data_IF_129186770905
#
_entry.id   IF_129186770905
#
_cell.length_a   1.000
_cell.length_b   1.000
_cell.length_c   1.000
_cell.angle_alpha   90.00
_cell.angle_beta   90.00
_cell.angle_gamma   90.00
#
_symmetry.space_group_name_H-M   'P 1'
#
loop_
_entity.id
_entity.type
_entity.pdbx_description
1 polymer ?
#
# COMPACT_ATOMS: atom_id res chain seq x y z
N UNK A 1 24.73 -31.40 -3.40
CA UNK A 1 24.07 -30.61 -2.32
C UNK A 1 22.43 -31.39 -3.10
N UNK A 2 21.80 -32.19 -2.16
CA UNK A 2 20.51 -32.42 -2.26
C UNK A 2 19.79 -31.34 -3.08
N UNK A 3 18.55 -31.65 -4.00
CA UNK A 3 17.82 -30.80 -4.23
C UNK A 3 16.57 -30.32 -3.69
N UNK A 4 16.15 -29.40 -3.07
CA UNK A 4 15.60 -28.55 -2.10
C UNK A 4 14.20 -29.49 -2.30
N UNK A 5 13.74 -29.59 -3.55
CA UNK A 5 12.39 -30.54 -4.04
C UNK A 5 12.50 -32.12 -3.49
N UNK A 6 13.74 -32.83 -3.31
CA UNK A 6 13.96 -34.29 -2.99
C UNK A 6 14.63 -34.59 -1.52
N UNK A 7 14.46 -33.27 -0.90
CA UNK A 7 15.41 -33.57 0.19
C UNK A 7 14.19 -33.98 1.68
N UNK A 8 14.62 -35.64 1.91
CA UNK A 8 13.45 -36.02 3.00
C UNK A 8 14.14 -35.46 3.63
N UNK A 9 15.65 -35.28 4.15
CA UNK A 9 16.47 -34.59 5.87
C UNK A 9 15.79 -33.64 6.18
N UNK A 10 15.54 -32.25 5.03
CA UNK A 10 15.16 -30.87 5.63
C UNK A 10 16.66 -30.56 5.85
N UNK A 11 17.60 -30.77 5.87
CA UNK A 11 18.68 -30.13 5.85
C UNK A 11 19.24 -28.20 4.89
N UNK A 12 18.74 -28.78 3.76
CA UNK A 12 18.57 -27.57 2.91
C UNK A 12 18.07 -26.17 3.39
N UNK A 13 16.72 -26.39 4.06
CA UNK A 13 15.85 -25.95 4.71
C UNK A 13 17.07 -25.01 5.98
N UNK A 14 17.60 -26.09 6.83
CA UNK A 14 18.42 -25.29 7.83
C UNK A 14 19.45 -24.51 7.49
N UNK A 15 19.93 -24.94 6.45
CA UNK A 15 21.60 -24.36 5.78
C UNK A 15 20.96 -22.87 5.21
N UNK A 16 20.00 -23.10 4.66
CA UNK A 16 19.02 -21.83 3.94
C UNK A 16 18.46 -20.32 5.13
N UNK A 17 17.84 -21.15 6.14
CA UNK A 17 17.77 -20.44 7.00
C UNK A 17 18.59 -19.97 8.04
N UNK A 18 19.86 -20.40 8.37
CA UNK A 18 21.57 -20.38 8.85
C UNK A 18 22.32 -19.04 7.92
N UNK A 19 21.83 -18.89 6.81
CA UNK A 19 22.26 -18.22 5.67
C UNK A 19 20.73 -16.95 5.48
N UNK A 20 20.21 -16.81 6.32
CA UNK A 20 19.06 -15.47 6.28
C UNK A 20 18.07 -15.61 5.12
N UNK A 21 17.83 -16.89 4.11
CA UNK A 21 17.56 -17.14 2.86
C UNK A 21 15.98 -17.48 3.32
N UNK A 22 14.91 -16.97 2.71
CA UNK A 22 13.27 -17.45 2.93
C UNK A 22 13.53 -18.65 1.93
N UNK A 23 14.09 -19.99 2.39
CA UNK A 23 13.49 -21.31 1.52
C UNK A 23 12.24 -21.44 1.12
N UNK A 24 11.42 -20.78 1.95
CA UNK A 24 9.88 -21.00 1.31
C UNK A 24 9.52 -20.48 -0.49
N UNK A 25 10.07 -20.09 -1.25
CA UNK A 25 10.51 -19.04 -2.28
C UNK A 25 9.91 -17.56 -2.42
N UNK A 26 10.82 -16.63 -2.50
CA UNK A 26 10.32 -15.82 -2.77
C UNK A 26 9.20 -14.84 -4.27
N UNK A 27 7.81 -15.23 -4.27
CA UNK A 27 7.17 -14.71 -4.90
C UNK A 27 7.40 -13.53 -5.16
N UNK A 28 7.79 -13.05 -6.56
CA UNK A 28 7.66 -11.56 -6.72
C UNK A 28 6.53 -10.94 -7.40
N UNK A 29 5.08 -10.95 -6.87
CA UNK A 29 4.17 -10.74 -7.70
C UNK A 29 4.21 -9.04 -8.39
N UNK A 30 3.95 -9.05 -9.61
CA UNK A 30 4.22 -7.69 -10.32
C UNK A 30 2.21 -7.26 -10.96
N UNK A 31 1.79 -5.95 -10.73
CA UNK A 31 0.47 -6.11 -11.65
C UNK A 31 0.31 -4.59 -12.10
N UNK A 32 -0.04 -4.55 -13.66
CA UNK A 32 -0.06 -3.37 -13.97
C UNK A 32 -1.10 -3.22 -15.04
N UNK A 33 -1.86 -2.15 -14.31
CA UNK A 33 -3.09 -1.36 -15.15
C UNK A 33 -3.20 -0.52 -15.61
N UNK A 34 -3.22 -0.12 -16.79
CA UNK A 34 -3.65 0.53 -17.84
C UNK A 34 -4.53 1.18 -17.46
N UNK A 35 -5.35 1.17 -16.33
CA UNK A 35 -7.02 2.07 -16.34
C UNK A 35 -6.22 2.84 -14.93
N UNK A 36 -5.23 2.34 -14.08
CA UNK A 36 -4.70 3.31 -13.11
C UNK A 36 -3.47 3.67 -13.50
N UNK A 37 -3.84 5.35 -14.21
CA UNK A 37 -2.91 6.22 -14.82
C UNK A 37 -1.90 6.57 -13.33
N UNK A 38 -2.40 7.00 -12.42
CA UNK A 38 -1.58 7.60 -11.56
C UNK A 38 -0.52 6.47 -10.68
N UNK A 39 -0.86 5.53 -10.29
CA UNK A 39 -0.14 4.10 -9.60
C UNK A 39 0.29 3.10 -10.28
N UNK A 40 1.17 2.77 -11.80
CA UNK A 40 1.43 1.78 -11.55
C UNK A 40 2.54 0.63 -11.24
N UNK A 41 2.55 1.36 -10.12
CA UNK A 41 3.06 0.42 -9.05
C UNK A 41 2.60 1.10 -7.49
N UNK A 42 2.37 -0.38 -6.61
CA UNK A 42 1.40 0.35 -6.05
C UNK A 42 2.19 1.05 -4.64
N UNK A 43 1.88 2.63 -4.52
CA UNK A 43 2.79 2.90 -3.46
C UNK A 43 1.78 3.40 -2.08
N UNK A 44 2.27 3.91 -1.47
CA UNK A 44 1.40 3.92 0.00
C UNK A 44 1.30 5.45 0.02
N UNK A 45 -0.24 5.91 0.05
CA UNK A 45 -0.59 7.15 0.06
C UNK A 45 -1.34 7.26 1.26
N UNK A 46 -1.39 8.58 1.79
CA UNK A 46 -1.85 8.75 3.40
C UNK A 46 -3.53 8.76 2.71
N UNK A 47 -4.66 8.49 3.83
CA UNK A 47 -6.34 8.63 3.76
C UNK A 47 -6.23 10.16 3.50
N UNK A 48 -7.12 10.30 2.66
CA UNK A 48 -8.29 12.35 2.67
C UNK A 48 -8.12 12.75 4.11
N UNK A 49 -8.78 11.24 5.06
CA UNK A 49 -9.01 11.78 6.52
C UNK A 49 -7.63 11.35 7.49
N UNK A 50 -6.95 11.44 7.75
CA UNK A 50 -5.76 11.29 8.43
C UNK A 50 -5.93 11.82 9.98
N UNK A 51 -5.05 10.67 10.92
CA UNK A 51 -5.06 11.48 12.59
C UNK A 51 -3.64 12.13 12.41
N UNK A 52 -2.84 11.78 11.51
CA UNK A 52 -1.73 12.49 11.55
C UNK A 52 -1.28 13.44 10.33
N UNK A 53 -1.46 14.65 10.39
CA UNK A 53 -1.55 16.03 9.29
C UNK A 53 -0.09 16.14 8.87
N UNK A 54 1.04 15.45 9.51
CA UNK A 54 2.55 15.51 9.35
C UNK A 54 2.45 14.59 7.74
N UNK A 55 2.25 13.27 8.15
CA UNK A 55 2.15 12.48 7.10
C UNK A 55 1.38 12.67 5.40
N UNK A 56 0.83 13.65 5.64
CA UNK A 56 0.29 14.22 4.57
C UNK A 56 1.16 14.73 3.37
N UNK A 57 1.89 15.35 4.43
CA UNK A 57 3.23 16.57 2.87
C UNK A 57 4.09 15.19 2.33
N UNK A 58 4.46 14.12 3.63
CA UNK A 58 5.19 12.70 3.00
C UNK A 58 4.32 11.99 1.70
N UNK A 59 3.19 11.80 1.92
CA UNK A 59 2.80 10.65 1.41
C UNK A 59 0.93 11.07 0.91
N UNK A 60 1.23 12.34 -0.17
CA UNK A 60 0.14 12.81 -1.16
C UNK A 60 -0.64 12.28 -1.55
N UNK A 61 -2.36 12.12 -1.62
CA UNK A 61 -3.10 11.71 -2.28
C UNK A 61 -2.90 12.18 -4.25
N UNK A 62 -4.20 11.84 -4.49
CA UNK A 62 -4.13 11.71 -5.99
C UNK A 62 -4.44 13.38 -6.18
N UNK A 63 -4.06 14.08 -7.87
CA UNK A 63 -4.87 15.51 -7.69
C UNK A 63 -6.27 15.27 -8.02
N UNK A 64 -7.52 16.24 -7.93
CA UNK A 64 -8.78 16.47 -8.30
C UNK A 64 -9.08 16.17 -10.09
N UNK A 65 -9.92 15.09 -9.88
CA UNK A 65 -10.43 14.59 -10.92
C UNK A 65 -11.95 15.43 -11.71
N UNK A 66 -11.94 16.54 -11.78
CA UNK A 66 -12.90 17.33 -12.35
C UNK A 66 -14.46 15.95 -13.32
N UNK A 67 -14.30 14.78 -13.62
CA UNK A 67 -15.27 14.48 -14.36
C UNK A 67 -14.72 12.66 -13.80
N UNK A 68 -15.02 12.64 -12.80
CA UNK A 68 -14.61 10.87 -12.32
C UNK A 68 -16.12 10.44 -12.31
N UNK A 69 -16.87 10.04 -13.65
CA UNK A 69 -17.46 9.13 -14.03
C UNK A 69 -19.03 10.38 -13.72
N UNK A 70 -18.29 11.18 -14.15
CA UNK A 70 -19.64 12.52 -14.29
C UNK A 70 -19.89 13.64 -12.85
N UNK A 71 -18.82 12.98 -12.01
CA UNK A 71 -19.15 13.40 -10.78
C UNK A 71 -17.19 13.99 -10.64
N UNK A 72 -17.36 15.34 -10.30
CA UNK A 72 -16.31 15.67 -9.58
C UNK A 72 -15.47 15.55 -8.64
N UNK A 73 -14.59 14.69 -8.36
CA UNK A 73 -14.05 13.91 -7.69
C UNK A 73 -12.96 14.74 -6.71
N UNK A 74 -12.96 15.13 -5.25
CA UNK A 74 -11.76 15.79 -4.92
C UNK A 74 -11.34 15.22 -4.05
N UNK A 75 -9.98 14.98 -4.23
CA UNK A 75 -8.92 14.17 -3.25
C UNK A 75 -7.96 15.33 -2.66
N UNK A 76 -7.01 16.17 -3.59
CA UNK A 76 -5.61 16.71 -3.01
C UNK A 76 -6.92 17.96 -2.19
N UNK A 77 -7.64 18.89 -2.93
CA UNK A 77 -8.50 19.78 -2.03
C UNK A 77 -9.08 19.52 -0.66
N UNK A 78 -9.73 18.46 -0.32
CA UNK A 78 -10.18 17.81 0.55
C UNK A 78 -9.40 17.16 1.66
N UNK A 79 -7.93 17.04 1.48
CA UNK A 79 -7.08 16.23 2.55
C UNK A 79 -6.13 17.51 3.24
N UNK A 80 -7.31 18.21 3.99
CA UNK A 80 -6.98 19.28 5.19
C UNK A 80 -6.19 18.66 6.43
N UNK A 81 -4.77 19.31 7.04
CA UNK A 81 -5.05 19.25 8.03
C UNK A 81 -5.65 19.87 9.52
N UNK A 82 -6.48 20.22 9.28
CA UNK A 82 -7.61 21.04 10.59
C UNK A 82 -8.71 19.66 11.14
N UNK A 83 -8.76 18.81 10.32
CA UNK A 83 -9.88 17.56 10.27
C UNK A 83 -9.52 17.23 11.98
N UNK A 84 -8.35 17.14 11.99
CA UNK A 84 -7.63 16.47 13.82
C UNK A 84 -8.49 17.29 14.73
N UNK A 85 -8.02 18.72 14.73
CA UNK A 85 -8.72 18.99 15.54
C UNK A 85 -10.16 18.72 16.07
N UNK A 86 -10.97 18.49 15.02
CA UNK A 86 -12.45 17.95 15.56
C UNK A 86 -12.57 16.86 16.02
N UNK A 87 -11.80 15.69 15.34
CA UNK A 87 -11.90 14.36 15.23
C UNK A 87 -10.69 13.75 15.62
N UNK A 88 -10.25 14.09 17.00
CA UNK A 88 -8.80 13.48 17.39
C UNK A 88 -9.04 11.68 17.34
N UNK A 89 -9.65 11.03 17.07
CA UNK A 89 -9.79 9.90 16.79
C UNK A 89 -10.81 9.66 15.49
N UNK A 90 -9.87 9.82 14.42
CA UNK A 90 -10.72 9.48 12.94
C UNK A 90 -10.18 7.52 12.86
N UNK A 91 -11.90 6.82 13.26
CA UNK A 91 -11.81 5.61 12.88
C UNK A 91 -12.02 5.08 10.98
N UNK A 92 -11.16 4.52 10.99
CA UNK A 92 -10.86 4.07 9.57
C UNK A 92 -11.88 3.89 8.90
N UNK A 93 -13.07 4.88 8.59
CA UNK A 93 -14.17 4.60 7.85
C UNK A 93 -14.07 4.84 6.61
N UNK A 94 -14.62 3.64 5.78
CA UNK A 94 -14.39 2.86 4.21
C UNK A 94 -15.90 4.56 4.27
N UNK A 95 -15.19 5.61 3.21
CA UNK A 95 -16.76 6.11 2.80
C UNK A 95 -16.97 5.63 1.75
N UNK A 96 -17.81 4.85 1.48
CA UNK A 96 -18.48 4.01 0.59
C UNK A 96 -19.97 4.82 0.69
N UNK A 97 -20.13 5.36 -0.63
CA UNK A 97 -22.07 5.82 -0.67
C UNK A 97 -21.89 7.15 -0.43
#
# INVERSE_FOLDING_TARGET
MPKWKTDLTGKVFEDAIAKGLAPYGNGRARFHVWTMKGDPVPKHREPIHSPRPDLITEWVTYDDVKDHYRVPTLFKSLQKKNWVEKFPLIPFFWQTS
#
